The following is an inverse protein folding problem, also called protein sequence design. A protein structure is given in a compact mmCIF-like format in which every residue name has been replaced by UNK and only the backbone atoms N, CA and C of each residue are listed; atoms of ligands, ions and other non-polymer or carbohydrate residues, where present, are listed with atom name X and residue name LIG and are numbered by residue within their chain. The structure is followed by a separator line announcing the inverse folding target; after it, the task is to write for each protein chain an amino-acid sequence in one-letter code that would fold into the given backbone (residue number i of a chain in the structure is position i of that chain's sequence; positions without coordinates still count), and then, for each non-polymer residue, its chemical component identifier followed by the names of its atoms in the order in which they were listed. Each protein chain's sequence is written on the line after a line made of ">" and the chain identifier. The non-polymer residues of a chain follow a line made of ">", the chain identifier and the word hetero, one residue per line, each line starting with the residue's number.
data_IF_956887477865
#
_entry.id   IF_956887477865
#
_cell.length_a   1.000
_cell.length_b   1.000
_cell.length_c   1.000
_cell.angle_alpha   90.00
_cell.angle_beta   90.00
_cell.angle_gamma   90.00
#
_symmetry.space_group_name_H-M   'P 1'
#
loop_
_entity.id
_entity.type
_entity.pdbx_description
1 polymer ?
#
# COMPACT_ATOMS: atom_id res chain seq x y z
N UNK A 1 18.44 22.10 20.58
CA UNK A 1 18.11 21.78 19.17
C UNK A 1 17.98 20.06 19.62
N UNK A 2 18.72 19.45 20.47
CA UNK A 2 18.66 18.42 21.22
C UNK A 2 17.24 17.39 21.54
N UNK A 3 16.56 18.18 22.41
CA UNK A 3 15.45 17.62 23.03
C UNK A 3 14.08 17.63 21.99
N UNK A 4 14.34 18.76 20.97
CA UNK A 4 13.18 18.58 20.43
C UNK A 4 13.25 17.73 19.08
N UNK A 5 14.58 17.80 18.57
CA UNK A 5 14.73 16.18 17.66
C UNK A 5 14.40 15.21 18.75
N UNK A 6 14.66 14.74 19.64
CA UNK A 6 14.66 13.61 20.56
C UNK A 6 12.52 13.26 21.15
N UNK A 7 12.10 14.44 20.88
CA UNK A 7 11.09 14.53 20.95
C UNK A 7 9.98 14.01 19.67
N UNK A 8 10.95 14.54 18.89
CA UNK A 8 10.54 13.77 17.41
C UNK A 8 10.26 12.94 17.00
N UNK A 9 11.97 12.06 17.47
CA UNK A 9 12.19 10.69 17.13
C UNK A 9 11.66 9.75 17.94
N UNK A 10 11.21 10.51 19.33
CA UNK A 10 10.05 9.39 20.44
C UNK A 10 8.76 9.22 19.23
N UNK A 11 7.87 10.03 18.97
CA UNK A 11 6.73 10.52 18.26
C UNK A 11 7.10 9.24 17.05
N UNK A 12 8.32 9.99 16.03
CA UNK A 12 7.90 9.26 14.78
C UNK A 12 8.94 7.47 15.13
N UNK A 13 9.21 7.31 16.31
CA UNK A 13 9.57 5.75 16.78
C UNK A 13 7.74 4.98 17.06
N UNK A 14 6.99 5.21 16.82
CA UNK A 14 5.59 4.90 17.17
C UNK A 14 5.76 4.07 15.72
N UNK A 15 4.71 2.76 16.34
CA UNK A 15 4.04 2.34 15.19
C UNK A 15 3.05 2.52 14.34
N UNK A 16 2.63 1.84 12.98
CA UNK A 16 1.57 2.93 12.40
C UNK A 16 0.07 2.55 13.17
N UNK A 17 0.02 1.94 13.77
CA UNK A 17 -1.06 1.82 14.70
C UNK A 17 -1.44 2.28 15.99
N UNK A 18 -0.43 3.16 16.33
CA UNK A 18 -0.55 4.23 17.47
C UNK A 18 -0.05 5.78 16.33
N UNK A 19 0.25 5.72 15.65
CA UNK A 19 0.76 7.18 15.31
C UNK A 19 -0.30 7.36 13.99
N UNK A 20 -1.00 6.88 13.45
CA UNK A 20 -1.98 7.37 12.31
C UNK A 20 -3.41 7.31 13.07
N UNK A 21 -3.82 6.72 13.86
CA UNK A 21 -4.95 7.10 14.92
C UNK A 21 -4.62 8.39 15.92
N UNK A 22 -2.93 8.76 16.28
CA UNK A 22 -2.97 9.91 17.34
C UNK A 22 -2.92 11.49 16.18
N UNK A 23 -2.35 11.11 14.81
CA UNK A 23 -2.66 12.13 13.87
C UNK A 23 -4.34 12.21 13.46
N UNK A 24 -5.36 11.11 13.40
CA UNK A 24 -6.18 11.51 12.89
C UNK A 24 -7.14 12.39 14.63
N UNK A 25 -6.80 11.91 15.34
CA UNK A 25 -6.92 12.35 16.45
C UNK A 25 -6.64 14.23 16.56
N UNK A 26 -5.87 14.45 16.41
CA UNK A 26 -5.80 16.03 16.03
C UNK A 26 -6.09 16.51 14.84
N UNK A 27 -6.41 15.80 13.92
CA UNK A 27 -6.72 16.18 12.72
C UNK A 27 -8.56 16.32 13.27
N UNK A 28 -9.11 15.68 13.45
CA UNK A 28 -10.30 15.42 14.35
C UNK A 28 -10.44 16.89 15.68
N UNK A 29 -9.36 17.64 16.44
CA UNK A 29 -9.94 18.45 17.21
C UNK A 29 -9.59 19.55 16.30
N UNK A 30 -8.79 19.74 14.98
CA UNK A 30 -8.33 21.05 14.23
C UNK A 30 -9.56 21.00 13.61
N UNK A 31 -10.37 20.02 13.26
CA UNK A 31 -12.37 20.33 12.40
C UNK A 31 -13.19 20.62 13.17
N UNK A 32 -12.38 20.90 14.68
CA UNK A 32 -13.69 21.23 15.99
C UNK A 32 -14.99 19.66 16.08
N UNK A 33 -14.02 18.58 15.61
CA UNK A 33 -15.15 17.57 16.01
C UNK A 33 -15.09 17.29 17.69
N UNK A 34 -16.18 16.87 18.10
CA UNK A 34 -15.94 16.81 19.41
C UNK A 34 -14.88 15.78 20.06
N UNK A 35 -13.93 16.26 21.52
CA UNK A 35 -13.30 15.16 21.46
C UNK A 35 -13.65 13.82 21.98
N UNK A 36 -14.63 13.14 22.62
CA UNK A 36 -15.23 11.83 22.55
C UNK A 36 -15.36 11.67 20.82
N UNK A 37 -15.73 12.11 20.10
CA UNK A 37 -15.64 11.78 18.33
C UNK A 37 -14.56 11.52 17.87
N UNK A 38 -13.88 12.44 18.01
CA UNK A 38 -12.04 12.11 17.68
C UNK A 38 -11.61 11.25 17.98
N UNK A 39 -11.76 11.11 19.82
CA UNK A 39 -10.88 9.97 19.97
C UNK A 39 -11.44 8.10 19.84
N UNK A 40 -12.98 8.38 19.94
CA UNK A 40 -13.56 6.69 19.39
C UNK A 40 -13.22 7.31 18.04
N UNK A 41 -12.98 7.68 17.21
CA UNK A 41 -12.67 7.35 15.85
C UNK A 41 -11.03 6.87 15.44
N UNK A 42 -10.52 7.67 16.04
CA UNK A 42 -8.76 7.21 16.37
C UNK A 42 -8.82 6.28 16.96
N UNK A 43 -9.46 5.71 17.91
CA UNK A 43 -9.34 4.32 18.80
C UNK A 43 -9.80 3.33 17.68
N UNK A 44 -10.73 3.35 17.10
CA UNK A 44 -10.86 2.19 16.05
C UNK A 44 -10.05 2.19 15.15
N UNK A 45 -9.43 3.18 14.62
CA UNK A 45 -8.26 2.86 12.77
C UNK A 45 -7.77 2.01 14.37
N UNK A 46 -6.86 2.45 15.01
CA UNK A 46 -5.98 1.69 15.80
C UNK A 46 -6.04 0.24 16.26
N UNK A 47 -7.26 0.02 16.64
CA UNK A 47 -8.03 -1.35 16.74
C UNK A 47 -7.88 -2.17 15.46
N UNK A 48 -8.49 -1.71 14.17
CA UNK A 48 -8.73 -1.76 13.29
C UNK A 48 -7.12 -2.37 12.37
N UNK A 49 -6.11 -1.70 12.31
CA UNK A 49 -4.90 -1.78 11.99
C UNK A 49 -4.22 -2.89 12.63
N UNK A 50 -4.51 -2.86 14.50
CA UNK A 50 -4.14 -3.97 14.67
C UNK A 50 -4.68 -5.73 14.42
N UNK A 51 -6.28 -5.34 13.66
CA UNK A 51 -6.65 -6.25 13.13
C UNK A 51 -5.97 -6.95 11.55
N UNK A 52 -5.69 -5.87 11.19
CA UNK A 52 -4.95 -6.20 9.75
C UNK A 52 -3.41 -7.20 10.14
N UNK A 53 -2.87 -6.52 11.29
CA UNK A 53 -1.04 -6.86 11.59
C UNK A 53 -1.21 -8.41 11.73
N UNK A 54 -2.42 -8.49 12.50
CA UNK A 54 -2.95 -9.69 13.33
C UNK A 54 -2.72 -11.14 12.08
N UNK A 55 -3.98 -10.96 11.22
CA UNK A 55 -3.80 -11.67 10.18
C UNK A 55 -2.61 -11.40 8.95
N UNK A 56 -1.76 -10.50 8.61
CA UNK A 56 -1.21 -10.42 8.10
C UNK A 56 0.16 -11.20 8.77
N UNK A 57 0.64 -11.06 9.98
CA UNK A 57 1.92 -11.98 10.57
C UNK A 57 1.76 -13.42 10.48
N UNK A 58 -0.07 -13.83 10.85
CA UNK A 58 -0.34 -15.07 10.67
C UNK A 58 0.23 -15.39 9.28
N UNK A 59 -0.30 -14.48 7.78
CA UNK A 59 0.00 -15.27 6.77
C UNK A 59 1.49 -15.62 6.12
N UNK A 60 2.31 -14.21 7.05
CA UNK A 60 3.44 -14.07 6.40
C UNK A 60 4.38 -15.55 7.33
N UNK A 61 4.18 -15.60 8.73
CA UNK A 61 4.48 -16.98 9.50
C UNK A 61 4.07 -18.42 8.72
N UNK A 62 2.99 -18.42 8.21
CA UNK A 62 2.64 -19.87 7.09
C UNK A 62 3.54 -19.98 6.07
N UNK A 63 3.70 -18.72 5.25
CA UNK A 63 4.39 -18.66 3.85
C UNK A 63 5.54 -18.34 3.94
N UNK A 64 6.45 -17.93 4.67
CA UNK A 64 7.69 -17.87 5.11
C UNK A 64 8.77 -18.88 5.06
N UNK A 65 8.64 -19.74 5.44
CA UNK A 65 8.59 -21.38 5.71
C UNK A 65 8.66 -22.19 4.70
N UNK A 66 7.26 -21.97 3.98
CA UNK A 66 7.03 -22.92 2.52
C UNK A 66 7.93 -22.10 1.28
N UNK A 67 8.12 -20.65 1.51
CA UNK A 67 8.82 -20.20 0.13
C UNK A 67 10.58 -19.95 0.54
N UNK A 68 11.33 -20.35 2.05
CA UNK A 68 12.38 -20.41 2.01
C UNK A 68 12.48 -21.90 1.94
N UNK A 69 11.78 -23.15 1.75
CA UNK A 69 11.53 -24.39 1.50
C UNK A 69 12.30 -24.57 -0.24
N UNK A 70 11.25 -23.89 -0.39
CA UNK A 70 10.58 -23.77 -2.32
C UNK A 70 12.53 -23.33 -2.84
N UNK A 71 13.12 -22.48 -2.33
CA UNK A 71 14.58 -21.75 -2.68
C UNK A 71 15.20 -22.80 -2.85
N UNK A 72 15.35 -23.40 -1.43
CA UNK A 72 16.47 -24.10 -1.11
C UNK A 72 16.28 -25.71 -2.21
N UNK A 73 15.02 -25.83 -2.36
CA UNK A 73 15.05 -27.08 -3.49
C UNK A 73 15.34 -27.09 -4.49
N UNK A 74 14.93 -25.64 -5.39
CA UNK A 74 15.23 -25.03 -6.68
C UNK A 74 16.25 -24.34 -6.70
N UNK A 75 17.30 -23.95 -5.90
CA UNK A 75 18.25 -23.54 -5.96
C UNK A 75 18.62 -22.44 -5.90
N UNK A 76 17.29 -21.56 -5.42
CA UNK A 76 17.28 -19.79 -5.57
C UNK A 76 18.24 -19.29 -4.49
N UNK A 77 18.67 -18.36 -4.75
CA UNK A 77 19.23 -17.92 -3.64
C UNK A 77 19.00 -16.50 -2.98
N UNK A 78 17.65 -16.64 -2.68
CA UNK A 78 16.79 -15.54 -2.14
C UNK A 78 16.82 -15.70 -1.09
N UNK A 79 17.51 -14.80 -0.49
CA UNK A 79 17.55 -14.70 1.21
C UNK A 79 16.63 -13.38 2.26
N UNK A 80 15.46 -13.50 1.29
CA UNK A 80 14.66 -12.58 1.48
C UNK A 80 13.47 -12.86 0.97
N UNK A 81 12.20 -12.59 1.93
CA UNK A 81 10.75 -12.75 1.50
C UNK A 81 10.33 -11.53 1.38
N UNK A 82 9.85 -11.08 -0.26
CA UNK A 82 8.45 -9.61 -0.18
C UNK A 82 7.40 -10.14 0.17
N UNK A 83 7.10 -9.73 1.98
CA UNK A 83 5.92 -9.37 2.67
C UNK A 83 4.79 -8.09 2.89
N UNK A 84 5.71 -7.38 1.17
CA UNK A 84 4.62 -6.68 1.15
C UNK A 84 4.42 -5.40 1.41
N UNK A 85 3.23 -4.37 1.66
CA UNK A 85 3.87 -2.77 2.03
C UNK A 85 3.23 -2.90 3.71
N UNK A 86 3.21 -3.26 4.37
CA UNK A 86 2.89 -2.35 5.91
C UNK A 86 4.69 -2.50 6.21
N UNK A 87 5.61 -3.39 6.39
CA UNK A 87 6.91 -2.91 6.83
C UNK A 87 7.70 -1.90 6.35
N UNK A 88 7.42 -1.83 4.92
CA UNK A 88 7.97 -0.26 4.17
C UNK A 88 7.28 0.79 4.50
N UNK A 89 5.66 0.63 4.56
CA UNK A 89 5.35 2.36 5.30
C UNK A 89 5.97 2.01 6.56
N UNK A 90 6.17 1.49 7.66
CA UNK A 90 6.52 1.48 8.93
C UNK A 90 7.67 2.14 8.77
N UNK A 91 8.98 1.43 8.01
CA UNK A 91 10.17 1.22 7.75
C UNK A 91 9.95 3.41 7.33
N UNK A 92 9.67 3.60 6.30
CA UNK A 92 9.26 4.86 5.90
C UNK A 92 9.10 6.00 7.07
N UNK A 93 7.87 5.73 7.64
CA UNK A 93 7.51 6.64 8.87
C UNK A 93 8.42 6.55 10.24
N UNK A 94 9.83 5.78 10.28
CA UNK A 94 11.10 6.23 11.50
C UNK A 94 11.73 6.50 10.27
N UNK A 95 12.02 6.93 9.12
CA UNK A 95 12.80 7.84 8.75
C UNK A 95 12.84 9.12 9.03
N UNK A 96 14.61 9.21 9.72
CA UNK A 96 14.12 10.73 10.49
C UNK A 96 13.68 12.13 9.17
N UNK A 97 14.07 12.10 8.52
CA UNK A 97 13.39 13.35 7.23
C UNK A 97 11.61 13.25 6.92
N UNK A 98 11.07 11.93 7.42
CA UNK A 98 10.40 11.88 6.51
C UNK A 98 8.81 13.27 7.06
N UNK A 99 8.93 13.66 8.03
CA UNK A 99 8.24 14.48 8.96
C UNK A 99 8.46 15.62 7.78
N UNK A 100 9.88 16.08 7.22
CA UNK A 100 10.07 17.49 7.01
C UNK A 100 10.10 17.44 5.41
N UNK A 101 10.09 15.74 4.73
CA UNK A 101 9.71 15.44 3.25
C UNK A 101 8.05 15.93 3.45
N UNK A 102 7.29 15.19 4.19
CA UNK A 102 6.30 15.67 4.24
C UNK A 102 5.40 17.23 4.25
N UNK A 103 6.17 17.97 4.94
CA UNK A 103 5.59 19.44 4.75
C UNK A 103 6.24 19.64 4.00
N UNK A 104 7.26 19.59 3.15
CA UNK A 104 7.84 20.26 1.61
C UNK A 104 6.59 19.85 0.64
N UNK A 105 5.55 18.47 0.65
CA UNK A 105 5.54 18.22 -0.39
C UNK A 105 3.77 18.61 -0.01
N UNK A 106 3.66 18.41 1.39
CA UNK A 106 1.96 19.49 1.21
C UNK A 106 2.44 20.87 0.99
N UNK A 107 3.22 21.63 0.84
CA UNK A 107 3.63 22.88 0.49
C UNK A 107 3.68 23.14 -0.95
N UNK A 108 4.60 21.96 -1.55
CA UNK A 108 4.11 22.05 -3.02
C UNK A 108 3.10 21.63 -3.27
N UNK A 109 2.20 20.96 -3.20
CA UNK A 109 0.58 20.69 -3.52
C UNK A 109 -0.35 21.99 -3.64
N UNK A 110 0.04 22.43 -2.24
CA UNK A 110 -0.62 23.90 -1.83
C UNK A 110 -0.30 25.20 -3.47
N UNK A 111 1.49 24.79 -3.29
CA UNK A 111 2.00 25.77 -4.62
C UNK A 111 1.30 25.64 -5.72
N UNK A 112 1.33 23.98 -6.02
CA UNK A 112 0.87 24.09 -7.63
C UNK A 112 -0.64 24.44 -7.48
N UNK A 113 -1.38 24.10 -6.36
CA UNK A 113 -2.84 24.07 -6.65
C UNK A 113 -2.75 25.83 -6.70
N UNK A 114 -2.27 27.11 -6.09
CA UNK A 114 -2.46 28.14 -6.28
C UNK A 114 -1.91 28.73 -7.76
N UNK A 115 -0.83 27.64 -8.18
CA UNK A 115 -0.39 28.51 -9.71
C UNK A 115 -1.34 27.85 -10.12
N UNK A 116 -2.15 26.99 -10.01
CA UNK A 116 -3.26 26.10 -11.01
C UNK A 116 -2.75 25.06 -12.17
N UNK A 117 -1.69 24.84 -11.36
CA UNK A 117 -0.97 24.03 -12.15
C UNK A 117 -0.68 21.85 -12.18
N UNK A 118 -2.22 22.29 -10.43
CA UNK A 118 -2.47 20.89 -10.32
C UNK A 118 -4.19 21.58 -9.86
N UNK A 119 -5.28 20.80 -9.71
CA UNK A 119 -6.35 20.65 -9.49
C UNK A 119 -6.63 19.78 -8.63
N UNK A 120 -5.74 18.64 -8.22
CA UNK A 120 -5.37 17.97 -7.04
C UNK A 120 -5.39 17.96 -5.59
N UNK A 121 -6.18 18.31 -5.01
CA UNK A 121 -5.68 18.79 -3.60
C UNK A 121 -5.30 16.63 -2.95
N UNK A 122 -3.68 16.48 -2.33
CA UNK A 122 -3.79 15.35 -1.80
C UNK A 122 -3.92 15.54 -0.42
N UNK A 123 -5.49 15.01 0.34
CA UNK A 123 -5.30 15.30 1.76
C UNK A 123 -4.70 13.72 2.89
N UNK A 124 -4.67 12.85 2.09
CA UNK A 124 -4.48 11.71 2.75
C UNK A 124 -2.94 11.58 3.09
N UNK A 125 -2.56 12.18 3.95
CA UNK A 125 -0.88 12.22 4.63
C UNK A 125 -0.28 10.80 4.62
N UNK A 126 -1.28 9.81 4.98
CA UNK A 126 -0.37 8.25 5.27
C UNK A 126 -0.03 7.80 4.34
N UNK A 127 -0.62 8.22 2.74
CA UNK A 127 -0.33 7.46 1.70
C UNK A 127 0.72 7.97 1.03
N UNK A 128 1.19 9.74 1.73
CA UNK A 128 2.51 10.25 1.58
C UNK A 128 3.93 9.08 1.94
N UNK A 129 3.48 7.93 2.50
CA UNK A 129 4.92 6.96 2.40
C UNK A 129 5.21 6.57 1.58
N UNK A 130 4.58 6.15 0.00
CA UNK A 130 4.62 5.90 -0.82
C UNK A 130 6.17 6.73 -1.56
N UNK A 131 5.80 8.12 -1.58
CA UNK A 131 6.87 8.88 -2.21
C UNK A 131 8.25 9.45 -0.95
N UNK A 132 7.82 9.46 0.21
CA UNK A 132 8.71 9.57 1.25
C UNK A 132 9.75 7.92 1.23
N UNK A 133 9.23 7.57 0.88
CA UNK A 133 9.99 5.76 0.51
C UNK A 133 10.74 6.10 -0.43
N UNK A 134 10.58 6.68 -1.70
CA UNK A 134 11.46 6.89 -2.57
C UNK A 134 12.63 8.14 -2.05
N UNK A 135 12.26 8.48 -1.71
CA UNK A 135 13.21 9.55 -0.78
C UNK A 135 14.43 9.00 0.17
N UNK A 136 13.84 8.20 0.74
CA UNK A 136 14.95 6.93 1.87
C UNK A 136 15.61 5.66 0.95
N UNK A 137 15.21 5.54 -0.48
CA UNK A 137 15.82 4.66 -1.03
C UNK A 137 16.83 5.67 -1.55
N UNK A 138 16.98 6.62 -1.86
CA UNK A 138 17.58 7.42 -2.60
C UNK A 138 18.39 7.81 -1.57
N UNK A 139 18.35 8.16 -0.58
CA UNK A 139 19.20 8.67 0.76
C UNK A 139 20.26 7.40 0.81
N UNK A 140 19.23 6.51 1.23
CA UNK A 140 20.20 4.96 1.94
C UNK A 140 20.69 4.54 0.67
N UNK A 141 21.10 4.75 -0.56
CA UNK A 141 22.09 4.39 -2.04
C UNK A 141 22.94 5.69 -2.11
N UNK A 142 22.23 6.67 -1.68
CA UNK A 142 23.11 7.89 -2.63
C UNK A 142 24.21 9.11 -0.92
N UNK A 143 23.66 9.13 -0.29
CA UNK A 143 23.82 9.67 1.07
C UNK A 143 23.38 10.70 1.07
N UNK A 144 23.20 11.29 0.05
CA UNK A 144 22.77 12.95 -0.54
C UNK A 144 21.01 13.09 -0.24
N UNK A 145 21.09 13.74 0.83
CA UNK A 145 19.42 14.45 1.29
C UNK A 145 18.70 15.33 -0.30
N UNK A 146 19.50 15.90 -0.64
CA UNK A 146 19.10 16.98 -1.68
C UNK A 146 18.48 16.18 -2.73
N UNK A 147 19.16 15.20 -3.28
CA UNK A 147 18.92 14.05 -4.19
C UNK A 147 17.47 13.27 -3.64
N UNK A 148 17.67 13.15 -2.65
CA UNK A 148 16.32 12.06 -2.05
C UNK A 148 15.30 13.03 -2.04
N UNK A 149 15.11 14.25 -1.36
CA UNK A 149 14.34 15.69 -2.29
C UNK A 149 13.72 15.61 -3.02
N UNK A 150 14.72 15.61 -4.12
CA UNK A 150 14.50 15.89 -5.46
C UNK A 150 13.34 15.12 -5.99
N UNK A 151 13.96 13.66 -5.94
CA UNK A 151 13.30 12.53 -6.35
C UNK A 151 12.00 12.15 -5.66
N UNK A 152 11.90 12.99 -4.23
CA UNK A 152 10.38 12.57 -3.78
C UNK A 152 9.34 13.51 -4.58
N UNK A 153 10.00 15.05 -4.90
CA UNK A 153 9.28 15.97 -5.11
C UNK A 153 8.90 15.52 -6.89
N UNK A 154 9.58 15.16 -7.42
CA UNK A 154 9.63 14.94 -9.16
C UNK A 154 8.54 13.61 -9.11
N UNK A 155 8.49 12.76 -8.18
CA UNK A 155 7.45 11.35 -8.11
C UNK A 155 6.46 11.99 -7.56
N UNK A 156 6.03 12.91 -6.48
CA UNK A 156 4.84 13.47 -6.49
C UNK A 156 4.17 14.43 -7.14
N UNK A 157 5.22 15.41 -7.91
CA UNK A 157 4.57 16.09 -8.88
C UNK A 157 3.71 14.70 -10.09
N UNK A 158 4.66 13.83 -10.68
CA UNK A 158 3.93 13.18 -11.68
C UNK A 158 3.05 12.10 -10.79
N UNK A 159 3.13 11.76 -9.96
CA UNK A 159 1.83 11.16 -9.26
C UNK A 159 0.63 11.88 -8.80
N UNK A 160 0.53 12.92 -8.95
CA UNK A 160 -0.39 14.07 -9.04
C UNK A 160 -1.00 14.65 -10.76
N UNK A 161 -0.12 14.46 -11.49
CA UNK A 161 -0.74 14.10 -13.00
C UNK A 161 -1.25 13.36 -13.23
N UNK A 162 -0.98 11.93 -12.21
CA UNK A 162 -1.37 10.81 -13.18
C UNK A 162 -2.79 10.98 -12.33
N UNK A 163 -3.21 11.51 -11.20
CA UNK A 163 -4.31 11.35 -10.81
C UNK A 163 -5.30 11.77 -11.47
N UNK A 164 -4.87 12.72 -12.01
CA UNK A 164 -5.72 14.06 -13.01
C UNK A 164 -6.01 13.44 -14.30
N UNK A 165 -5.18 12.57 -14.86
CA UNK A 165 -5.38 11.66 -15.89
C UNK A 165 -6.42 10.42 -15.85
N UNK A 166 -6.31 9.86 -14.78
CA UNK A 166 -6.80 8.58 -14.04
C UNK A 166 -8.15 8.64 -13.08
N UNK A 167 -8.30 10.36 -12.96
CA UNK A 167 -9.55 10.76 -12.39
C UNK A 167 -10.89 10.14 -13.31
N UNK A 168 -11.24 10.26 -14.47
CA UNK A 168 -12.15 9.75 -15.43
C UNK A 168 -12.27 8.29 -15.07
N UNK A 169 -11.45 7.50 -15.25
CA UNK A 169 -11.72 6.33 -14.87
C UNK A 169 -12.07 5.57 -13.65
N UNK A 170 -11.28 6.59 -12.93
CA UNK A 170 -11.90 6.27 -10.94
C UNK A 170 -13.00 6.79 -10.99
N UNK A 171 -13.65 7.72 -11.62
CA UNK A 171 -15.42 8.22 -11.62
C UNK A 171 -16.07 7.32 -12.36
N UNK A 172 -15.82 7.09 -13.37
CA UNK A 172 -16.54 5.43 -14.26
C UNK A 172 -16.62 4.53 -13.30
N UNK A 173 -15.87 3.92 -12.60
CA UNK A 173 -15.57 2.75 -11.86
C UNK A 173 -17.00 3.10 -10.15
N UNK A 174 -16.50 4.28 -9.38
CA UNK A 174 -17.00 4.45 -8.04
C UNK A 174 -18.62 5.11 -8.62
N UNK A 175 -18.51 5.59 -9.80
CA UNK A 175 -19.82 7.31 -9.32
C UNK A 175 -19.50 8.42 -8.77
N UNK A 176 -18.09 8.73 -8.18
CA UNK A 176 -17.55 9.36 -7.61
C UNK A 176 -17.09 10.48 -8.43
N UNK A 177 -18.14 11.84 -8.47
CA UNK A 177 -17.74 13.08 -9.28
C UNK A 177 -16.58 14.01 -8.08
N UNK A 178 -15.66 14.46 -8.96
CA UNK A 178 -14.19 15.04 -8.25
C UNK A 178 -13.42 14.58 -7.40
N UNK A 179 -13.43 12.91 -7.39
CA UNK A 179 -12.85 12.59 -6.69
C UNK A 179 -11.42 11.57 -7.39
N UNK A 180 -9.84 11.73 -7.21
CA UNK A 180 -8.82 10.73 -7.86
C UNK A 180 -8.06 10.57 -6.86
N UNK A 181 -7.20 9.31 -6.91
CA UNK A 181 -6.31 8.53 -6.44
C UNK A 181 -5.05 8.93 -6.61
N UNK A 182 -4.59 10.32 -5.89
CA UNK A 182 -3.13 10.68 -5.88
C UNK A 182 -1.84 8.98 -5.26
N UNK A 183 -2.04 8.31 -5.27
CA UNK A 183 -1.24 7.70 -4.47
C UNK A 183 -0.44 6.78 -5.64
N UNK A 184 0.78 6.30 -5.35
CA UNK A 184 2.08 5.95 -6.10
C UNK A 184 1.79 4.61 -5.97
N UNK A 185 1.18 3.50 -5.38
CA UNK A 185 1.34 1.93 -5.84
C UNK A 185 0.30 2.15 -6.58
N UNK A 186 -0.78 2.57 -6.64
CA UNK A 186 -1.70 2.48 -7.64
C UNK A 186 -1.76 3.16 -8.98
N UNK A 187 -0.90 4.36 -8.98
CA UNK A 187 -0.89 5.09 -10.63
C UNK A 187 0.24 4.96 -10.97
N UNK A 188 1.18 4.66 -10.46
CA UNK A 188 2.55 3.67 -11.29
C UNK A 188 2.13 3.29 -12.17
N UNK A 189 1.43 2.05 -12.19
CA UNK A 189 0.81 1.14 -12.88
C UNK A 189 0.03 1.59 -13.98
N UNK A 190 -0.63 3.24 -13.92
CA UNK A 190 -1.75 3.17 -14.99
C UNK A 190 -1.27 3.48 -16.10
N UNK A 191 -0.45 4.11 -16.39
CA UNK A 191 0.10 4.17 -17.98
C UNK A 191 0.56 2.74 -18.56
N UNK A 192 1.03 1.98 -17.64
CA UNK A 192 1.01 0.18 -18.60
C UNK A 192 -0.49 -0.17 -18.86
N UNK A 193 -1.61 0.10 -17.82
CA UNK A 193 -3.09 -0.57 -17.75
C UNK A 193 -3.63 0.20 -18.98
N UNK A 194 -3.40 1.62 -19.08
CA UNK A 194 -4.01 2.26 -20.26
C UNK A 194 -2.93 1.36 -21.63
N UNK A 195 -1.73 1.14 -21.86
CA UNK A 195 -1.31 0.58 -23.08
C UNK A 195 -2.04 -1.09 -23.50
N UNK A 196 -2.17 -1.48 -21.76
CA UNK A 196 -2.22 -3.25 -22.08
C UNK A 196 -4.02 -2.84 -22.58
N UNK A 197 -4.75 -2.01 -22.19
CA UNK A 197 -6.18 -1.89 -22.30
C UNK A 197 -6.39 -1.52 -24.14
N UNK A 198 -5.67 -0.42 -24.52
CA UNK A 198 -5.90 -0.26 -26.07
C UNK A 198 -5.30 -1.55 -26.86
N UNK A 199 -4.31 -2.55 -26.11
CA UNK A 199 -3.64 -3.75 -26.72
C UNK A 199 -4.77 -4.74 -26.81
N UNK A 200 -5.38 -5.03 -25.56
CA UNK A 200 -6.31 -6.08 -25.37
C UNK A 200 -7.76 -5.66 -26.07
N UNK A 201 -8.14 -4.14 -26.55
CA UNK A 201 -9.14 -3.79 -26.76
C UNK A 201 -9.07 -3.91 -28.29
N UNK A 202 -7.69 -4.30 -29.16
CA UNK A 202 -7.94 -4.83 -30.72
C UNK A 202 -7.84 -6.35 -30.92
N UNK A 203 -8.01 -7.07 -29.80
CA UNK A 203 -8.05 -8.38 -29.57
C UNK A 203 -9.97 -8.79 -30.19
N UNK A 204 -10.07 -8.94 -31.14
CA UNK A 204 -11.93 -9.43 -30.89
C UNK A 204 -12.21 -10.86 -30.26
N UNK A 205 -13.62 -10.04 -29.92
CA UNK A 205 -13.72 -11.17 -28.67
C UNK A 205 -13.52 -11.03 -27.07
N UNK A 206 -12.55 -10.46 -26.89
CA UNK A 206 -11.97 -10.21 -25.39
C UNK A 206 -12.77 -9.19 -24.71
N UNK A 207 -13.47 -7.92 -24.93
CA UNK A 207 -14.25 -7.26 -24.59
C UNK A 207 -15.09 -7.78 -24.30
N UNK A 208 -15.87 -8.86 -25.17
CA UNK A 208 -17.03 -9.42 -24.49
C UNK A 208 -16.46 -10.05 -23.06
N UNK A 209 -15.62 -10.37 -22.30
CA UNK A 209 -15.40 -11.39 -21.49
C UNK A 209 -14.87 -10.25 -20.11
N UNK A 210 -16.64 -10.13 -19.20
CA UNK A 210 -16.91 -9.67 -18.47
C UNK A 210 -16.42 -10.70 -17.26
N UNK A 211 -15.12 -10.60 -16.50
CA UNK A 211 -14.68 -11.43 -15.62
C UNK A 211 -14.40 -11.08 -14.18
N UNK A 212 -15.51 -10.19 -14.01
CA UNK A 212 -15.56 -10.07 -12.36
C UNK A 212 -15.32 -10.80 -11.36
N UNK A 213 -14.90 -10.53 -10.08
CA UNK A 213 -14.99 -11.63 -8.96
C UNK A 213 -16.12 -12.36 -8.94
N UNK A 214 -17.57 -11.57 -9.02
CA UNK A 214 -18.56 -12.11 -8.54
C UNK A 214 -18.92 -13.43 -9.69
N UNK A 215 -19.17 -12.81 -10.93
CA UNK A 215 -18.86 -13.38 -12.34
C UNK A 215 -18.03 -14.76 -12.24
N UNK A 216 -16.68 -14.39 -11.80
CA UNK A 216 -15.67 -15.95 -11.92
C UNK A 216 -16.32 -17.01 -10.50
N UNK A 217 -17.06 -16.43 -9.44
CA UNK A 217 -17.70 -17.43 -8.65
C UNK A 217 -18.78 -18.20 -9.24
N UNK A 218 -19.84 -16.95 -9.94
CA UNK A 218 -20.95 -17.51 -10.25
C UNK A 218 -20.86 -18.64 -11.64
N UNK A 219 -19.70 -18.47 -12.42
CA UNK A 219 -19.22 -19.18 -13.18
C UNK A 219 -18.34 -20.80 -12.97
N UNK A 220 -17.26 -20.82 -11.83
CA UNK A 220 -16.31 -21.33 -11.04
C UNK A 220 -17.42 -22.13 -10.05
N UNK A 221 -18.03 -21.86 -9.14
CA UNK A 221 -18.80 -21.99 -7.78
C UNK A 221 -17.96 -22.34 -7.01
N UNK A 222 -18.06 -23.28 -6.41
CA UNK A 222 -16.98 -23.14 -5.17
C UNK A 222 -14.97 -22.86 -5.50
N UNK A 223 -14.92 -23.37 -6.31
CA UNK A 223 -13.31 -23.46 -7.21
C UNK A 223 -13.07 -21.70 -7.06
N UNK A 224 -14.40 -20.39 -7.48
CA UNK A 224 -13.86 -19.18 -6.84
C UNK A 224 -14.30 -18.70 -5.76
N UNK A 225 -14.28 -19.04 -4.68
CA UNK A 225 -14.51 -19.23 -3.32
C UNK A 225 -13.11 -18.62 -2.97
N UNK A 226 -12.95 -17.48 -2.52
CA UNK A 226 -11.53 -17.01 -2.00
C UNK A 226 -10.88 -17.86 -0.77
N UNK A 227 -11.68 -18.62 -0.27
CA UNK A 227 -10.85 -19.68 0.88
C UNK A 227 -10.31 -21.12 0.09
N UNK A 228 -11.40 -21.61 -0.99
CA UNK A 228 -10.75 -22.42 -1.85
C UNK A 228 -9.87 -21.70 -2.71
N UNK A 229 -9.25 -20.82 -3.27
CA UNK A 229 -8.33 -20.05 -4.04
C UNK A 229 -7.32 -20.60 -2.78
N UNK A 230 -7.46 -19.88 -1.45
CA UNK A 230 -6.18 -19.44 -0.86
C UNK A 230 -5.96 -21.19 -0.29
N UNK A 231 -6.94 -22.20 -0.45
CA UNK A 231 -6.63 -23.58 0.15
C UNK A 231 -5.61 -24.08 -1.24
N UNK A 232 -6.22 -24.17 -2.52
CA UNK A 232 -5.54 -24.70 -3.86
C UNK A 232 -4.18 -24.15 -3.61
N UNK A 233 -3.92 -22.54 -3.68
CA UNK A 233 -2.74 -21.94 -3.46
C UNK A 233 -1.83 -22.27 -2.08
N UNK A 234 -2.37 -22.92 -1.44
CA UNK A 234 -1.55 -23.23 0.25
C UNK A 234 -1.26 -24.79 -0.22
N UNK A 235 -1.79 -25.57 -1.07
CA UNK A 235 -1.53 -26.95 -1.43
C UNK A 235 -0.94 -26.95 -2.28
N UNK A 236 -0.76 -26.45 -3.36
CA UNK A 236 0.15 -26.18 -4.72
C UNK A 236 1.79 -25.81 -4.10
N UNK A 237 1.87 -24.88 -3.26
CA UNK A 237 3.09 -24.20 -2.68
C UNK A 237 3.58 -25.41 -1.74
N UNK A 238 2.69 -25.40 -1.02
CA UNK A 238 3.46 -26.40 0.06
C UNK A 238 3.94 -28.06 -0.73
N UNK A 239 3.28 -28.35 -1.45
CA UNK A 239 4.04 -29.72 -2.36
C UNK A 239 5.20 -29.49 -3.17
N UNK A 240 5.26 -27.92 -3.92
CA UNK A 240 5.97 -27.65 -4.54
C UNK A 240 7.37 -27.55 -3.83
N UNK A 241 7.53 -26.90 -2.17
CA UNK A 241 8.23 -27.35 -1.29
C UNK A 241 8.79 -28.06 -1.16
N UNK A 242 8.17 -29.19 -1.52
CA UNK A 242 8.54 -30.53 -1.16
C UNK A 242 8.17 -31.20 -0.03
N UNK A 243 7.18 -30.74 1.04
CA UNK A 243 6.91 -30.93 2.16
C UNK A 243 6.18 -32.49 1.99
N UNK A 244 5.56 -32.84 3.32
CA UNK A 244 4.96 -34.34 3.47
C UNK A 244 3.49 -34.17 3.33
N UNK A 245 2.73 -34.95 2.78
CA UNK A 245 0.90 -34.88 2.50
C UNK A 245 0.46 -33.97 3.90
N UNK A 246 0.89 -34.52 5.34
CA UNK A 246 0.27 -33.52 6.39
C UNK A 246 0.56 -31.57 6.24
N UNK A 247 1.80 -31.83 6.55
CA UNK A 247 2.06 -30.11 6.12
C UNK A 247 1.78 -29.79 5.22
N UNK A 248 1.68 -30.33 3.76
CA UNK A 248 0.76 -30.10 2.10
C UNK A 248 -0.83 -29.48 2.68
N UNK A 249 -1.38 -30.72 4.23
CA UNK A 249 -2.84 -30.29 3.95
C UNK A 249 -2.80 -29.41 5.20
N UNK A 250 -1.94 -29.22 6.34
CA UNK A 250 -2.45 -27.93 7.11
C UNK A 250 -1.89 -26.73 6.23
N UNK A 251 -0.98 -26.61 5.70
CA UNK A 251 -0.61 -25.30 4.57
C UNK A 251 -1.70 -24.56 4.22
N UNK A 252 -2.41 -25.55 3.54
CA UNK A 252 -3.64 -25.19 2.42
C UNK A 252 -4.75 -24.63 3.36
N UNK A 253 -5.09 -25.22 4.08
CA UNK A 253 -5.78 -24.94 5.41
C UNK A 253 -5.70 -23.51 5.74
N UNK A 254 -4.55 -23.55 6.13
CA UNK A 254 -3.77 -22.36 7.32
C UNK A 254 -4.09 -20.89 5.76
N UNK A 255 -3.63 -21.15 4.71
CA UNK A 255 -3.87 -20.47 3.32
C UNK A 255 -5.33 -19.83 3.27
N UNK A 256 -6.20 -20.80 3.47
CA UNK A 256 -7.55 -20.71 3.01
C UNK A 256 -8.34 -19.82 4.37
N UNK A 257 -7.73 -19.80 5.84
CA UNK A 257 -8.56 -19.04 6.71
C UNK A 257 -8.08 -17.04 6.25
#
# INVERSE_FOLDING_TARGET
>A
MTEFNEVIHYVLGFQPYVLLPLIIFVLALVFRLGVGTGFRAALTIGIGFIGIFLVFDYFVGVIHPVILALGSRWGLQQTTLDVGWPPLASMTWSYPWAAVILAILLGINVLLLVARLTRTVDIDVWNYWHVIFLALMVQTVTGNFWLALAAAVVAFVLVLKLAEWSAPAVNKLTGLKGICIPHLSGLAYFPVAVALDALLGRIPGLRKWQLSPESLQKRLGLAGEPAVIGLVVGLLLAWAAGYDVKVILETGVKLAA
#
